data_IF_289695105489
#
_entry.id   IF_289695105489
#
_cell.length_a   1.000
_cell.length_b   1.000
_cell.length_c   1.000
_cell.angle_alpha   90.00
_cell.angle_beta   90.00
_cell.angle_gamma   90.00
#
_symmetry.space_group_name_H-M   'P 1'
#
loop_
_entity.id
_entity.type
_entity.pdbx_description
1 polymer ?
#
# COMPACT_ATOMS: atom_id res chain seq x y z
N UNK A 1 0.25 -1.64 -14.97
CA UNK A 1 0.13 -3.14 -14.80
C UNK A 1 -0.05 -4.05 -16.25
N UNK A 2 -1.27 -3.58 -16.12
CA UNK A 2 -1.69 -4.42 -17.44
C UNK A 2 -1.53 -4.88 -18.40
N UNK A 3 -1.25 -3.89 -19.42
CA UNK A 3 -0.55 -3.44 -20.38
C UNK A 3 0.66 -4.52 -20.23
N UNK A 4 1.54 -4.89 -19.82
CA UNK A 4 3.02 -5.75 -19.87
C UNK A 4 2.24 -6.87 -19.34
N UNK A 5 1.88 -7.14 -18.58
CA UNK A 5 0.68 -8.68 -17.92
C UNK A 5 0.30 -8.73 -19.50
N UNK A 6 -0.32 -8.50 -20.64
CA UNK A 6 -0.87 -8.76 -21.80
C UNK A 6 0.13 -8.70 -22.89
N UNK A 7 1.22 -7.90 -22.91
CA UNK A 7 2.27 -8.27 -23.72
C UNK A 7 2.71 -9.45 -22.91
N UNK A 8 3.46 -9.96 -21.89
CA UNK A 8 3.65 -10.99 -21.58
C UNK A 8 3.09 -12.19 -22.14
N UNK A 9 1.53 -12.05 -21.77
CA UNK A 9 0.68 -13.24 -21.93
C UNK A 9 0.66 -13.61 -23.67
N UNK A 10 0.38 -12.54 -24.27
CA UNK A 10 -0.18 -12.60 -25.72
C UNK A 10 0.91 -12.38 -26.46
N UNK A 11 1.57 -11.38 -26.40
CA UNK A 11 2.60 -11.05 -27.41
C UNK A 11 3.92 -12.04 -27.56
N UNK A 12 4.41 -11.92 -26.06
CA UNK A 12 5.95 -12.79 -25.83
C UNK A 12 5.22 -14.10 -25.42
N UNK A 13 4.33 -14.46 -25.32
CA UNK A 13 3.95 -15.67 -25.26
C UNK A 13 4.19 -16.84 -23.80
N UNK A 14 4.71 -15.90 -23.00
CA UNK A 14 5.00 -16.13 -21.62
C UNK A 14 4.18 -17.48 -20.92
N UNK A 15 4.70 -18.55 -21.01
CA UNK A 15 3.71 -19.93 -20.20
C UNK A 15 3.94 -19.93 -18.53
N UNK A 16 5.18 -19.91 -18.22
CA UNK A 16 6.06 -19.91 -16.60
C UNK A 16 4.83 -19.04 -15.85
N UNK A 17 5.29 -17.84 -15.68
CA UNK A 17 4.98 -16.94 -14.54
C UNK A 17 5.53 -15.51 -15.11
N UNK A 18 4.67 -14.75 -14.75
CA UNK A 18 5.18 -13.18 -14.58
C UNK A 18 5.25 -12.66 -13.24
N UNK A 19 6.74 -12.29 -13.35
CA UNK A 19 7.16 -11.25 -12.36
C UNK A 19 6.49 -9.71 -12.03
N UNK A 20 6.63 -9.42 -11.33
CA UNK A 20 5.93 -7.75 -10.96
C UNK A 20 6.67 -7.32 -9.57
N UNK A 21 7.09 -5.63 -10.03
CA UNK A 21 7.68 -4.78 -9.12
C UNK A 21 7.83 -3.99 -9.35
N UNK A 22 7.57 -2.66 -8.43
CA UNK A 22 7.70 -1.42 -8.40
C UNK A 22 8.87 -0.92 -8.61
N UNK A 23 8.79 0.70 -9.24
CA UNK A 23 10.25 1.56 -9.83
C UNK A 23 11.13 1.44 -8.55
N UNK A 24 10.79 1.81 -7.63
CA UNK A 24 11.26 2.03 -6.18
C UNK A 24 11.90 0.81 -5.69
N UNK A 25 11.63 -0.01 -6.62
CA UNK A 25 12.11 -1.99 -5.01
C UNK A 25 13.37 -2.10 -5.85
N UNK A 26 14.07 -2.58 -4.80
CA UNK A 26 15.28 -2.94 -5.16
C UNK A 26 15.35 -4.86 -4.84
N UNK A 27 15.55 -5.94 -6.05
CA UNK A 27 14.87 -6.93 -5.65
C UNK A 27 16.39 -7.68 -5.31
N UNK A 28 16.34 -8.92 -4.31
CA UNK A 28 17.50 -9.60 -4.27
C UNK A 28 17.81 -10.32 -5.40
N UNK A 29 19.12 -11.24 -5.57
CA UNK A 29 19.74 -11.46 -6.60
C UNK A 29 19.00 -12.87 -6.58
N UNK A 30 18.65 -13.61 -5.54
CA UNK A 30 17.84 -14.99 -5.92
C UNK A 30 16.51 -14.73 -5.54
N UNK A 31 16.12 -13.77 -5.59
CA UNK A 31 14.57 -13.49 -6.08
C UNK A 31 13.74 -13.93 -6.79
N UNK A 32 14.06 -14.25 -7.97
CA UNK A 32 13.01 -14.86 -8.84
C UNK A 32 13.56 -16.58 -9.29
N UNK A 33 14.46 -16.93 -8.58
CA UNK A 33 14.51 -18.78 -8.81
C UNK A 33 13.73 -19.12 -7.35
N UNK A 34 14.11 -18.21 -6.52
CA UNK A 34 13.28 -18.58 -4.83
C UNK A 34 11.48 -18.34 -5.17
N UNK A 35 11.26 -17.09 -5.81
CA UNK A 35 9.67 -17.33 -6.40
C UNK A 35 9.02 -18.23 -6.87
N UNK A 36 9.75 -18.10 -7.99
CA UNK A 36 9.32 -19.46 -9.40
C UNK A 36 9.22 -20.98 -8.38
N UNK A 37 10.60 -20.95 -7.67
CA UNK A 37 10.40 -22.77 -6.67
C UNK A 37 8.89 -22.64 -6.03
N UNK A 38 8.65 -21.69 -5.21
CA UNK A 38 7.51 -21.82 -4.64
C UNK A 38 6.46 -22.10 -5.02
N UNK A 39 6.04 -21.24 -6.36
CA UNK A 39 5.30 -20.77 -7.27
C UNK A 39 4.87 -22.46 -7.95
N UNK A 40 6.04 -22.84 -8.72
CA UNK A 40 6.23 -24.41 -9.02
C UNK A 40 5.86 -25.63 -7.87
N UNK A 41 5.91 -24.86 -6.81
CA UNK A 41 6.02 -26.41 -6.01
C UNK A 41 4.39 -26.90 -5.79
N UNK A 42 3.40 -26.61 -6.15
CA UNK A 42 2.20 -27.32 -6.13
C UNK A 42 1.45 -26.42 -7.53
N UNK A 43 0.14 -26.74 -8.22
CA UNK A 43 -0.34 -26.80 -9.41
C UNK A 43 -1.43 -25.21 -8.48
N UNK A 44 -1.85 -25.96 -7.39
CA UNK A 44 -3.26 -25.14 -7.04
C UNK A 44 -2.34 -23.73 -6.69
N UNK A 45 -0.96 -23.20 -6.66
CA UNK A 45 -0.38 -22.14 -6.24
C UNK A 45 -0.57 -21.05 -7.49
N UNK A 46 -1.02 -19.90 -7.24
CA UNK A 46 -1.40 -18.78 -8.52
C UNK A 46 -0.02 -17.85 -8.54
N UNK A 47 -0.04 -17.49 -7.34
CA UNK A 47 0.61 -16.43 -7.28
C UNK A 47 1.52 -16.30 -5.64
N UNK A 48 2.39 -15.80 -5.80
CA UNK A 48 3.74 -15.55 -4.55
C UNK A 48 4.23 -14.29 -4.11
N UNK A 49 4.19 -13.83 -3.31
CA UNK A 49 4.98 -12.54 -2.58
C UNK A 49 6.34 -12.79 -1.70
N UNK A 50 7.05 -12.13 -1.49
CA UNK A 50 8.32 -11.76 -0.63
C UNK A 50 8.40 -11.21 0.34
N UNK A 51 9.70 -11.00 1.17
CA UNK A 51 9.44 -10.16 1.91
C UNK A 51 9.96 -8.33 1.97
N UNK A 52 9.17 -7.60 1.97
CA UNK A 52 9.77 -6.31 1.98
C UNK A 52 9.77 -5.57 2.85
N UNK A 53 11.16 -5.08 2.83
CA UNK A 53 11.67 -4.60 3.52
C UNK A 53 11.72 -2.87 3.16
N UNK A 54 12.09 -1.90 4.45
CA UNK A 54 11.99 -0.43 4.46
C UNK A 54 13.72 -0.35 3.90
N UNK A 55 14.27 0.17 2.82
CA UNK A 55 15.38 0.50 2.30
C UNK A 55 15.67 2.07 3.13
N UNK A 56 15.11 3.14 3.67
CA UNK A 56 15.19 4.10 3.53
C UNK A 56 14.84 4.64 5.35
N UNK A 57 14.88 3.16 6.12
CA UNK A 57 14.78 3.15 7.61
C UNK A 57 15.65 4.33 8.28
N UNK A 58 16.71 4.66 7.79
CA UNK A 58 17.50 5.59 8.50
C UNK A 58 17.62 7.06 8.47
N UNK A 59 16.38 7.05 7.79
CA UNK A 59 16.14 8.68 6.85
C UNK A 59 15.38 9.71 7.90
N UNK A 60 14.08 8.79 8.25
CA UNK A 60 13.51 9.41 9.89
C UNK A 60 12.81 8.35 10.66
N UNK A 61 13.08 8.85 11.94
CA UNK A 61 12.00 7.80 12.19
C UNK A 61 10.59 7.28 12.38
N UNK A 62 9.88 7.84 11.29
CA UNK A 62 8.61 7.43 11.17
C UNK A 62 9.19 6.39 9.94
N UNK A 63 9.93 6.33 9.29
CA UNK A 63 10.31 5.04 8.00
C UNK A 63 11.00 4.40 9.12
N UNK A 64 11.71 4.76 10.06
CA UNK A 64 12.22 3.56 11.09
C UNK A 64 11.15 2.90 11.66
N UNK A 65 9.93 3.29 12.21
CA UNK A 65 8.47 2.65 12.50
C UNK A 65 8.30 1.77 11.76
N UNK A 66 7.80 2.37 10.76
CA UNK A 66 7.61 1.56 9.65
C UNK A 66 8.54 0.48 9.15
N UNK A 67 9.40 0.57 9.20
CA UNK A 67 10.63 -0.60 8.81
C UNK A 67 10.16 -1.49 10.41
N UNK A 68 9.96 -1.72 10.89
CA UNK A 68 9.60 -2.22 12.44
C UNK A 68 8.55 -2.92 11.68
N UNK A 69 7.42 -2.09 12.15
CA UNK A 69 5.73 -2.65 11.03
C UNK A 69 5.89 -3.59 9.78
N UNK A 70 6.59 -3.21 8.93
CA UNK A 70 7.08 -4.17 7.87
C UNK A 70 7.05 -5.59 8.35
N UNK A 71 8.20 -5.83 9.10
CA UNK A 71 8.78 -6.77 9.59
C UNK A 71 7.91 -7.69 10.62
N UNK A 72 7.32 -6.91 10.96
CA UNK A 72 5.96 -8.20 11.23
C UNK A 72 4.61 -8.41 10.55
N UNK A 73 4.75 -7.53 9.58
CA UNK A 73 3.63 -7.87 8.00
C UNK A 73 4.16 -9.13 7.88
N UNK A 74 5.20 -9.16 7.46
CA UNK A 74 6.12 -9.82 6.50
C UNK A 74 6.31 -11.07 7.46
N UNK A 75 6.87 -10.96 8.31
CA UNK A 75 7.34 -12.16 8.91
C UNK A 75 6.28 -12.66 10.14
N UNK A 76 5.52 -12.19 10.17
CA UNK A 76 4.03 -12.79 11.29
C UNK A 76 2.92 -12.89 10.42
N UNK A 77 2.74 -11.69 10.17
CA UNK A 77 0.74 -11.51 9.58
C UNK A 77 1.18 -12.45 7.76
N UNK A 78 1.86 -12.15 7.42
CA UNK A 78 1.94 -13.10 5.83
C UNK A 78 2.52 -14.69 5.44
N UNK A 79 3.54 -14.34 6.93
CA UNK A 79 3.79 -15.97 7.25
C UNK A 79 2.76 -17.07 7.74
N UNK A 80 1.91 -16.08 8.82
CA UNK A 80 0.66 -17.25 8.71
C UNK A 80 -0.49 -17.07 7.85
N UNK A 81 -0.49 -16.14 7.09
CA UNK A 81 -1.49 -16.52 6.33
C UNK A 81 -1.03 -17.42 4.60
N UNK A 82 0.00 -17.74 4.58
CA UNK A 82 1.15 -18.72 3.71
C UNK A 82 1.08 -20.18 4.27
N UNK A 83 1.03 -20.09 5.73
CA UNK A 83 0.60 -21.60 6.40
C UNK A 83 -0.90 -21.86 5.61
N UNK A 84 -1.86 -20.95 5.76
CA UNK A 84 -2.97 -21.21 5.09
C UNK A 84 -3.59 -21.24 3.64
N UNK A 85 -2.30 -20.93 2.93
CA UNK A 85 -2.49 -20.83 1.30
C UNK A 85 -3.33 -19.76 0.92
N UNK A 86 -3.66 -18.63 2.07
CA UNK A 86 -4.74 -17.55 1.61
C UNK A 86 -3.84 -16.54 1.67
N UNK A 87 -2.76 -15.57 1.74
CA UNK A 87 -1.97 -14.57 1.13
C UNK A 87 -3.07 -13.67 0.93
N UNK A 88 -3.60 -12.97 1.32
CA UNK A 88 -4.57 -11.84 1.21
C UNK A 88 -3.97 -10.69 0.26
N UNK A 89 -2.91 -10.05 0.04
CA UNK A 89 -2.45 -9.52 -0.65
C UNK A 89 -1.06 -9.78 -0.68
N UNK A 90 -0.61 -9.91 -2.53
CA UNK A 90 0.94 -10.14 -2.79
C UNK A 90 0.81 -8.71 -3.19
N UNK A 91 2.48 -8.40 -2.58
CA UNK A 91 2.28 -7.20 -2.30
C UNK A 91 3.32 -6.41 -3.81
N UNK A 92 2.95 -4.99 -4.24
CA UNK A 92 3.21 -4.94 -5.38
C UNK A 92 4.62 -4.83 -5.16
N UNK A 93 5.54 -4.20 -4.23
CA UNK A 93 6.67 -4.35 -4.42
C UNK A 93 7.55 -6.11 -5.04
N UNK A 94 7.21 -6.52 -4.76
CA UNK A 94 7.70 -7.78 -5.16
C UNK A 94 6.87 -8.99 -5.19
N UNK A 95 5.89 -9.60 -6.49
CA UNK A 95 4.91 -10.08 -6.57
C UNK A 95 5.47 -11.31 -7.33
N UNK A 96 5.20 -12.59 -7.95
CA UNK A 96 5.18 -13.46 -9.05
C UNK A 96 3.83 -14.26 -9.24
N UNK A 97 3.02 -14.28 -10.53
CA UNK A 97 1.93 -15.11 -10.66
C UNK A 97 2.43 -16.16 -11.91
N UNK A 98 1.70 -17.14 -11.97
CA UNK A 98 0.93 -18.15 -12.68
C UNK A 98 0.87 -17.36 -13.82
N UNK A 99 1.43 -17.91 -14.93
CA UNK A 99 0.94 -17.30 -16.49
C UNK A 99 -0.48 -17.71 -16.83
N UNK A 100 -0.37 -19.29 -17.07
CA UNK A 100 -1.71 -19.66 -17.33
C UNK A 100 -2.66 -18.94 -16.35
N UNK A 101 -2.93 -18.85 -15.33
CA UNK A 101 -4.00 -18.37 -14.48
C UNK A 101 -4.54 -17.24 -14.92
N UNK A 102 -3.64 -16.24 -15.71
CA UNK A 102 -3.79 -14.92 -15.45
C UNK A 102 -4.70 -14.24 -16.65
N UNK A 103 -4.67 -15.40 -17.77
CA UNK A 103 -5.34 -15.95 -19.02
C UNK A 103 -6.71 -15.45 -18.58
N UNK A 104 -7.51 -16.08 -18.01
CA UNK A 104 -8.69 -15.79 -17.49
C UNK A 104 -9.22 -14.76 -16.64
N UNK A 105 -8.31 -14.21 -15.74
CA UNK A 105 -8.60 -13.03 -14.69
C UNK A 105 -8.13 -11.54 -14.87
N UNK A 106 -7.61 -11.57 -15.87
CA UNK A 106 -6.45 -10.25 -16.70
C UNK A 106 -7.66 -9.52 -16.71
N UNK A 107 -8.66 -9.66 -17.64
CA UNK A 107 -10.19 -8.90 -18.25
C UNK A 107 -10.68 -8.30 -17.30
N UNK A 108 -10.97 -9.29 -16.26
CA UNK A 108 -11.96 -8.83 -14.99
C UNK A 108 -11.12 -8.05 -14.11
N UNK A 109 -9.53 -8.44 -13.87
CA UNK A 109 -9.19 -7.17 -13.04
C UNK A 109 -9.05 -6.01 -13.32
N UNK A 110 -8.78 -6.22 -15.07
CA UNK A 110 -8.61 -4.44 -14.98
C UNK A 110 -9.76 -3.60 -15.65
N UNK A 111 -10.59 -4.35 -15.50
CA UNK A 111 -12.75 -3.77 -15.74
C UNK A 111 -13.04 -3.47 -14.78
N UNK A 112 -12.25 -3.77 -13.52
CA UNK A 112 -12.90 -3.20 -12.07
C UNK A 112 -13.30 -2.21 -11.81
N UNK A 113 -14.78 -2.31 -10.86
CA UNK A 113 -15.81 -0.81 -10.70
C UNK A 113 -16.04 -0.92 -9.57
N UNK A 114 -16.16 0.01 -8.42
CA UNK A 114 -16.96 -0.01 -7.66
C UNK A 114 -17.30 1.84 -7.45
N UNK A 115 -18.91 1.72 -7.12
CA UNK A 115 -19.80 2.60 -6.96
C UNK A 115 -20.25 3.44 -8.65
N UNK A 116 -20.09 2.69 -9.92
CA UNK A 116 -20.36 3.12 -10.96
C UNK A 116 -18.69 3.75 -11.71
N UNK A 117 -17.43 3.55 -11.08
CA UNK A 117 -16.18 4.36 -11.21
C UNK A 117 -15.05 3.09 -11.23
N UNK A 118 -14.23 3.40 -12.59
CA UNK A 118 -12.97 2.53 -12.30
C UNK A 118 -12.05 2.88 -11.19
N UNK A 119 -11.76 1.67 -10.81
CA UNK A 119 -10.64 1.15 -9.64
C UNK A 119 -9.02 1.78 -10.39
N UNK A 120 -8.83 2.77 -9.53
CA UNK A 120 -7.26 3.49 -9.69
C UNK A 120 -6.22 2.94 -9.55
N UNK A 121 -6.35 2.21 -8.11
CA UNK A 121 -5.22 1.95 -7.40
C UNK A 121 -5.55 0.89 -6.26
N UNK A 122 -4.57 -0.31 -5.65
CA UNK A 122 -5.51 -1.37 -5.02
C UNK A 122 -5.35 -2.73 -5.89
N UNK A 123 -4.35 -2.50 -7.27
CA UNK A 123 -4.68 -3.67 -8.44
C UNK A 123 -3.84 -5.18 -7.73
N UNK A 124 -2.52 -4.66 -7.07
CA UNK A 124 -2.55 -5.90 -6.45
C UNK A 124 -3.17 -6.83 -5.74
N UNK A 125 -4.29 -6.17 -4.68
CA UNK A 125 -4.96 -6.77 -3.78
C UNK A 125 -6.36 -7.39 -4.30
N UNK A 126 -6.19 -6.49 -5.48
CA UNK A 126 -7.86 -7.10 -6.36
C UNK A 126 -7.40 -8.10 -7.20
N UNK A 127 -6.06 -8.21 -7.68
CA UNK A 127 -5.51 -9.44 -8.39
C UNK A 127 -5.03 -10.36 -7.43
N UNK A 128 -4.69 -10.64 -6.03
CA UNK A 128 -4.96 -11.82 -5.38
C UNK A 128 -6.06 -12.29 -4.64
N UNK A 129 -6.89 -11.29 -5.02
CA UNK A 129 -8.69 -11.47 -4.42
C UNK A 129 -9.00 -12.25 -5.77
N UNK A 130 -9.11 -11.77 -6.94
CA UNK A 130 -9.20 -12.91 -7.91
C UNK A 130 -8.84 -14.26 -8.52
N UNK A 131 -7.47 -14.69 -7.65
CA UNK A 131 -6.64 -15.63 -7.48
C UNK A 131 -7.59 -16.34 -6.14
N UNK A 132 -7.77 -16.17 -5.61
CA UNK A 132 -8.24 -16.66 -4.16
C UNK A 132 -10.08 -17.09 -4.53
N UNK A 133 -10.73 -16.03 -5.12
CA UNK A 133 -11.81 -16.48 -5.79
C UNK A 133 -12.25 -17.05 -7.13
N UNK A 134 -11.17 -17.57 -7.20
CA UNK A 134 -11.25 -18.76 -8.35
C UNK A 134 -10.58 -19.94 -7.91
N UNK A 135 -10.26 -19.78 -6.90
CA UNK A 135 -9.90 -21.41 -5.46
C UNK A 135 -8.10 -21.65 -5.41
N UNK A 136 -7.40 -20.54 -6.25
CA UNK A 136 -5.97 -20.51 -6.24
C UNK A 136 -5.44 -20.28 -4.88
N UNK A 137 -4.48 -20.76 -4.59
CA UNK A 137 -3.69 -20.43 -3.24
C UNK A 137 -2.63 -19.27 -3.52
N UNK A 138 -1.93 -18.80 -2.67
CA UNK A 138 -1.23 -17.66 -2.75
C UNK A 138 -0.30 -17.75 -1.51
N UNK A 139 0.64 -17.61 -1.28
CA UNK A 139 1.83 -17.88 -0.73
C UNK A 139 2.85 -16.76 -0.73
N UNK A 140 3.52 -16.74 0.99
CA UNK A 140 4.64 -16.29 1.04
C UNK A 140 5.85 -16.52 1.04
N UNK A 141 6.95 -16.27 0.72
CA UNK A 141 8.69 -16.85 1.29
C UNK A 141 9.42 -15.72 1.88
N UNK A 142 10.23 -16.20 3.19
CA UNK A 142 10.89 -15.43 3.58
C UNK A 142 12.57 -15.57 3.11
N UNK A 143 12.66 -16.75 2.42
CA UNK A 143 13.91 -16.37 1.70
C UNK A 143 14.72 -15.71 1.00
N UNK A 144 14.10 -14.68 0.22
CA UNK A 144 14.34 -13.85 -0.63
C UNK A 144 13.49 -12.98 -0.04
N UNK A 145 13.95 -11.80 0.06
CA UNK A 145 13.20 -9.83 -0.05
C UNK A 145 13.06 -9.42 -1.35
N UNK A 146 12.36 -7.51 -1.12
CA UNK A 146 12.99 -6.57 -1.65
C UNK A 146 13.22 -5.42 -0.84
N UNK A 147 13.99 -4.34 -1.04
CA UNK A 147 14.19 -3.20 -0.12
C UNK A 147 13.21 -2.40 -1.31
N UNK A 148 12.48 -1.08 -0.43
CA UNK A 148 11.77 -0.35 -0.83
C UNK A 148 11.58 1.12 -0.56
N UNK A 149 11.27 2.17 -0.59
CA UNK A 149 11.13 3.20 -0.40
C UNK A 149 9.58 3.55 0.82
N UNK A 150 9.66 3.70 2.15
CA UNK A 150 8.82 4.47 2.30
C UNK A 150 8.78 6.31 2.98
N UNK A 151 7.37 6.59 2.98
CA UNK A 151 7.24 8.13 3.19
C UNK A 151 7.96 8.59 4.80
N UNK A 152 8.92 9.57 4.30
CA UNK A 152 9.52 10.28 5.63
C UNK A 152 8.92 10.65 6.40
N UNK A 153 8.04 11.97 5.44
CA UNK A 153 6.88 12.48 6.22
C UNK A 153 5.67 12.20 6.36
N UNK A 154 5.13 12.40 7.86
CA UNK A 154 3.40 12.17 8.21
C UNK A 154 2.57 12.22 7.48
N UNK A 155 2.82 13.61 6.96
CA UNK A 155 0.91 13.63 5.94
C UNK A 155 0.99 12.98 4.92
N UNK A 156 2.26 12.51 3.96
CA UNK A 156 2.68 11.78 3.13
C UNK A 156 2.68 9.94 3.35
N UNK A 157 2.79 9.70 4.18
CA UNK A 157 2.82 8.50 5.26
C UNK A 157 1.09 8.13 5.31
N UNK A 158 0.36 9.40 5.80
CA UNK A 158 -0.85 9.35 6.33
C UNK A 158 -1.96 9.20 4.80
N UNK A 159 -1.40 9.93 4.10
CA UNK A 159 -2.33 9.75 2.56
C UNK A 159 -2.05 8.64 1.82
N UNK A 160 -0.92 7.98 1.76
CA UNK A 160 -0.65 6.58 1.18
C UNK A 160 -1.23 5.56 2.48
N UNK A 161 -1.33 5.16 3.87
CA UNK A 161 -1.94 4.45 4.26
C UNK A 161 -3.72 4.51 4.20
N UNK A 162 -4.55 5.53 4.05
CA UNK A 162 -5.47 5.96 3.89
C UNK A 162 -5.70 5.47 2.05
N UNK A 163 -4.80 5.78 1.34
CA UNK A 163 -5.23 4.80 0.03
C UNK A 163 -4.86 2.92 0.17
N UNK A 164 -4.57 2.38 0.49
CA UNK A 164 -4.30 1.03 1.01
C UNK A 164 -5.84 0.88 1.64
N UNK A 165 -5.93 1.66 2.93
CA UNK A 165 -7.07 1.35 3.84
C UNK A 165 -7.95 1.42 2.34
N UNK A 166 -8.65 2.44 1.69
CA UNK A 166 -9.11 2.45 0.82
C UNK A 166 -9.98 1.34 -0.06
N UNK A 167 -8.26 0.89 -0.86
CA UNK A 167 -8.21 -0.67 -1.26
C UNK A 167 -8.58 -1.48 -0.52
N UNK A 168 -8.50 -2.01 1.13
CA UNK A 168 -8.58 -2.77 1.44
C UNK A 168 -10.29 -3.02 2.16
N UNK A 169 -10.79 -1.77 2.40
CA UNK A 169 -12.34 -1.86 2.17
C UNK A 169 -13.11 -2.02 1.36
N UNK A 170 -12.89 -1.70 0.14
CA UNK A 170 -13.38 -1.82 -1.24
C UNK A 170 -13.32 -3.25 -1.63
N UNK A 171 -12.22 -4.26 -1.86
CA UNK A 171 -11.98 -5.39 -1.82
C UNK A 171 -12.61 -6.65 -0.69
N UNK A 172 -13.31 -5.53 0.74
CA UNK A 172 -13.73 -6.69 1.36
C UNK A 172 -15.23 -6.96 1.01
N UNK A 173 -15.74 -6.46 0.05
CA UNK A 173 -17.35 -6.74 -1.03
C UNK A 173 -16.81 -7.94 -1.81
N UNK A 174 -15.55 -7.86 -2.42
CA UNK A 174 -15.14 -9.42 -3.31
C UNK A 174 -14.65 -10.04 -2.62
N UNK A 175 -14.13 -10.29 -1.26
CA UNK A 175 -13.40 -11.12 -0.46
C UNK A 175 -14.38 -12.31 -0.28
N UNK A 176 -15.98 -12.13 -0.05
CA UNK A 176 -17.09 -13.15 -0.37
C UNK A 176 -17.04 -14.70 -0.87
N UNK A 177 -16.52 -13.81 -2.41
CA UNK A 177 -16.62 -15.32 -3.37
C UNK A 177 -15.37 -16.28 -2.53
N UNK A 178 -14.18 -15.79 -2.35
CA UNK A 178 -12.59 -16.51 -2.56
C UNK A 178 -13.15 -17.32 -0.82
N UNK A 179 -14.14 -16.54 0.27
CA UNK A 179 -14.62 -17.60 1.49
C UNK A 179 -15.12 -19.00 0.85
N UNK A 180 -15.55 -19.06 -0.27
CA UNK A 180 -16.08 -20.49 -0.34
C UNK A 180 -15.05 -21.31 -1.01
N UNK A 181 -13.85 -21.10 -1.47
CA UNK A 181 -12.94 -21.34 -1.89
C UNK A 181 -11.84 -22.02 -0.82
N UNK A 182 -11.30 -21.13 0.07
CA UNK A 182 -10.05 -20.56 0.79
C UNK A 182 -10.56 -21.60 2.64
N UNK A 183 -9.18 -21.09 2.77
CA UNK A 183 -9.42 -21.61 4.86
C UNK A 183 -10.43 -20.77 5.12
N UNK A 184 -11.64 -21.54 6.23
CA UNK A 184 -11.88 -20.34 7.32
C UNK A 184 -11.00 -19.43 7.83
N UNK A 185 -10.08 -19.36 8.12
CA UNK A 185 -8.86 -18.62 9.10
C UNK A 185 -9.02 -17.39 8.03
N UNK A 186 -8.84 -17.54 6.50
CA UNK A 186 -8.90 -16.31 5.80
C UNK A 186 -10.49 -15.55 5.97
N UNK A 187 -11.58 -16.20 6.53
CA UNK A 187 -12.98 -15.40 6.98
C UNK A 187 -12.43 -14.82 8.67
N UNK A 188 -11.84 -15.13 9.14
CA UNK A 188 -11.30 -14.84 10.82
C UNK A 188 -10.40 -13.14 10.23
N UNK A 189 -9.40 -13.73 9.84
CA UNK A 189 -8.43 -12.60 9.79
C UNK A 189 -9.45 -11.54 8.59
N UNK A 190 -9.80 -11.91 8.06
CA UNK A 190 -10.67 -10.55 7.15
C UNK A 190 -11.38 -9.80 8.17
N UNK A 191 -12.06 -10.41 8.86
CA UNK A 191 -13.01 -9.89 9.95
C UNK A 191 -12.33 -8.78 10.38
N UNK A 192 -11.33 -9.57 11.54
CA UNK A 192 -10.93 -8.75 12.27
C UNK A 192 -9.80 -7.52 11.32
N UNK A 193 -9.51 -7.97 10.97
CA UNK A 193 -8.88 -6.84 9.89
C UNK A 193 -9.93 -5.56 9.43
N UNK A 194 -11.09 -5.89 9.20
CA UNK A 194 -12.26 -5.18 8.71
C UNK A 194 -12.68 -4.51 10.45
N UNK A 195 -13.41 -5.34 11.17
CA UNK A 195 -13.66 -4.66 12.56
C UNK A 195 -12.83 -3.83 13.40
N UNK A 196 -11.62 -4.66 13.95
CA UNK A 196 -10.62 -4.46 14.85
C UNK A 196 -10.83 -2.96 15.03
N UNK A 197 -10.04 -2.03 13.84
CA UNK A 197 -10.06 -0.70 13.85
C UNK A 197 -11.53 0.43 14.60
N UNK A 198 -12.65 -0.19 14.07
CA UNK A 198 -14.03 0.36 14.77
C UNK A 198 -14.53 -0.08 15.95
N UNK A 199 -13.73 -1.22 16.41
CA UNK A 199 -13.76 -1.55 17.89
C UNK A 199 -13.27 -0.80 18.87
N UNK A 200 -11.73 -0.44 18.29
CA UNK A 200 -10.83 0.36 18.58
C UNK A 200 -11.45 1.70 18.99
N UNK A 201 -11.68 2.31 18.25
CA UNK A 201 -12.37 3.71 18.40
C UNK A 201 -13.46 4.02 19.34
N UNK A 202 -14.38 3.24 18.72
CA UNK A 202 -15.62 2.86 19.55
C UNK A 202 -15.10 2.49 21.32
N UNK A 203 -14.11 1.71 21.40
CA UNK A 203 -13.96 1.83 22.71
C UNK A 203 -13.23 2.76 23.60
N UNK A 204 -12.11 3.77 22.52
CA UNK A 204 -11.83 5.10 23.12
C UNK A 204 -12.76 6.06 23.03
N UNK A 205 -13.83 6.07 22.25
CA UNK A 205 -14.67 6.82 22.76
C UNK A 205 -15.40 6.81 24.04
N UNK A 206 -15.85 5.37 24.43
CA UNK A 206 -15.92 4.67 25.72
C UNK A 206 -15.33 5.60 26.62
N UNK A 207 -14.56 4.76 26.49
CA UNK A 207 -13.61 5.58 27.69
C UNK A 207 -13.62 6.81 27.70
N UNK A 208 -13.24 7.99 27.00
CA UNK A 208 -13.45 8.98 27.34
C UNK A 208 -14.60 9.87 27.31
N UNK A 209 -15.60 9.22 27.10
CA UNK A 209 -17.16 10.22 27.41
C UNK A 209 -18.21 9.68 27.78
N UNK A 210 -18.50 8.10 28.03
CA UNK A 210 -19.31 7.49 28.84
C UNK A 210 -19.06 7.82 30.54
N UNK A 211 -20.02 8.53 30.89
CA UNK A 211 -21.17 8.99 31.94
C UNK A 211 -21.49 7.22 32.87
N UNK A 212 -21.28 6.95 32.84
CA UNK A 212 -21.61 5.66 33.22
C UNK A 212 -20.84 4.59 34.15
N UNK A 213 -19.70 4.62 33.30
CA UNK A 213 -18.58 4.05 33.68
C UNK A 213 -17.46 4.73 34.96
N UNK A 214 -17.93 4.12 36.46
CA UNK A 214 -17.11 4.89 37.37
C UNK A 214 -15.96 4.34 37.68
N UNK A 215 -15.58 3.29 36.92
CA UNK A 215 -13.67 2.87 37.13
C UNK A 215 -12.44 3.98 36.30
N UNK A 216 -11.82 5.31 36.68
CA UNK A 216 -11.13 5.51 36.12
C UNK A 216 -9.75 4.75 36.30
N UNK A 217 -9.53 3.62 35.68
CA UNK A 217 -8.51 2.81 35.96
C UNK A 217 -8.61 1.74 34.52
N UNK A 218 -10.09 1.90 34.39
CA UNK A 218 -10.27 0.72 32.65
C UNK A 218 -9.68 1.56 31.78
N UNK A 219 -9.45 2.70 31.74
CA UNK A 219 -8.48 3.15 30.39
C UNK A 219 -6.64 3.28 30.39
N UNK A 220 -6.39 2.95 31.48
CA UNK A 220 -5.39 2.95 32.13
C UNK A 220 -4.39 1.35 31.53
N UNK A 221 -5.80 0.25 32.41
CA UNK A 221 -5.43 -1.17 32.41
C UNK A 221 -4.96 -1.44 30.69
N UNK A 222 -6.38 -0.73 30.38
CA UNK A 222 -6.26 -1.06 28.81
C UNK A 222 -5.21 -0.23 27.95
N UNK A 223 -4.55 0.49 28.53
CA UNK A 223 -3.16 0.84 27.70
C UNK A 223 -2.16 0.21 27.81
N UNK A 224 -1.87 0.15 29.48
CA UNK A 224 -1.03 -0.80 29.41
C UNK A 224 -0.88 -2.35 29.30
N UNK A 225 -2.06 -2.82 29.23
CA UNK A 225 -2.27 -3.83 28.24
C UNK A 225 -1.79 -3.97 26.62
N UNK A 226 -2.54 -2.92 26.08
CA UNK A 226 -2.43 -2.91 24.73
C UNK A 226 -0.47 -2.37 24.31
N UNK A 227 0.20 -1.36 24.63
CA UNK A 227 1.70 -1.24 25.11
C UNK A 227 2.37 -2.32 25.48
N UNK A 228 2.57 -3.46 26.66
CA UNK A 228 2.80 -4.54 27.00
C UNK A 228 2.60 -5.53 25.92
N UNK A 229 1.48 -6.09 25.41
CA UNK A 229 1.71 -6.98 24.35
C UNK A 229 2.49 -6.30 22.83
N UNK A 230 2.41 -4.94 22.85
CA UNK A 230 3.16 -4.64 21.86
C UNK A 230 4.89 -4.54 21.83
N UNK A 231 4.96 -4.52 23.18
CA UNK A 231 5.95 -4.69 24.19
C UNK A 231 6.88 -5.86 23.81
N UNK A 232 5.93 -6.81 24.50
CA UNK A 232 5.90 -8.23 24.23
C UNK A 232 6.35 -8.94 23.09
N UNK A 233 5.59 -8.79 22.05
CA UNK A 233 6.13 -8.68 21.10
C UNK A 233 7.13 -8.26 20.44
N UNK A 234 7.43 -7.06 20.62
CA UNK A 234 8.57 -6.43 20.30
C UNK A 234 9.81 -7.18 20.45
N UNK A 235 9.77 -7.84 21.85
CA UNK A 235 10.96 -8.66 22.21
C UNK A 235 11.21 -9.80 22.06
N UNK A 236 10.28 -10.63 21.57
CA UNK A 236 10.64 -11.63 21.04
C UNK A 236 10.76 -11.40 19.60
N UNK A 237 10.62 -10.55 18.59
CA UNK A 237 11.18 -9.91 17.35
C UNK A 237 12.40 -9.76 17.47
N UNK A 238 13.04 -9.17 18.60
CA UNK A 238 14.26 -8.86 18.53
C UNK A 238 15.25 -9.76 19.20
N UNK A 239 14.68 -11.09 19.76
CA UNK A 239 15.32 -12.50 20.34
C UNK A 239 15.42 -13.17 19.10
N UNK A 240 14.66 -13.23 17.84
CA UNK A 240 14.70 -14.14 16.78
C UNK A 240 15.24 -13.24 16.26
N UNK A 241 15.46 -11.80 15.94
CA UNK A 241 15.92 -11.23 14.84
C UNK A 241 17.11 -10.83 14.58
N UNK A 242 17.23 -10.80 16.23
CA UNK A 242 18.61 -10.01 16.64
C UNK A 242 18.91 -8.38 15.98
N UNK A 243 17.94 -7.77 15.79
CA UNK A 243 17.73 -6.41 15.51
C UNK A 243 17.23 -5.66 16.24
N UNK A 244 17.68 -4.92 17.74
CA UNK A 244 16.82 -4.10 18.46
C UNK A 244 16.11 -3.02 17.69
N UNK A 245 16.07 -2.61 16.79
CA UNK A 245 15.64 -1.75 15.96
C UNK A 245 13.76 -2.04 16.22
N UNK A 246 13.56 -3.43 15.98
CA UNK A 246 11.97 -3.74 16.38
C UNK A 246 11.34 -3.40 17.55
N UNK A 247 12.22 -3.20 18.87
CA UNK A 247 11.47 -2.35 20.04
C UNK A 247 10.70 -0.99 19.45
N UNK A 248 10.80 -0.85 18.59
CA UNK A 248 10.53 0.84 18.01
C UNK A 248 8.61 0.59 17.40
N UNK A 249 8.23 -1.11 17.09
CA UNK A 249 6.84 -1.66 17.35
C UNK A 249 5.93 -1.44 18.16
N UNK A 250 6.92 -1.14 19.70
CA UNK A 250 5.78 -1.22 20.70
C UNK A 250 5.53 0.15 20.54
N UNK A 251 6.21 1.22 20.13
CA UNK A 251 5.57 2.82 19.76
C UNK A 251 4.59 2.95 18.57
N UNK A 252 4.75 2.00 17.80
CA UNK A 252 4.04 2.18 16.41
C UNK A 252 2.49 2.39 16.71
N UNK A 253 2.33 1.91 18.20
CA UNK A 253 0.83 2.40 18.33
C UNK A 253 0.63 3.61 18.58
N UNK A 254 1.57 4.87 18.68
CA UNK A 254 1.26 5.86 18.71
C UNK A 254 0.77 6.34 17.48
N UNK A 255 1.72 6.31 16.38
CA UNK A 255 1.43 6.44 15.09
C UNK A 255 0.28 5.88 14.16
N UNK A 256 0.08 5.00 14.88
CA UNK A 256 -1.40 4.14 14.26
C UNK A 256 -2.51 5.09 15.29
N UNK A 257 -2.98 4.65 15.90
CA UNK A 257 -3.51 5.81 16.70
C UNK A 257 -4.00 7.28 16.66
N UNK A 258 -2.46 7.94 16.38
CA UNK A 258 -2.86 9.41 15.84
C UNK A 258 -2.74 9.68 14.26
N UNK A 259 -2.43 8.40 13.50
CA UNK A 259 -2.60 8.69 12.15
C UNK A 259 -3.86 7.65 11.53
N UNK A 260 -3.10 6.72 11.74
CA UNK A 260 -3.63 5.41 11.23
C UNK A 260 -5.15 4.97 11.29
N UNK A 261 -5.28 5.36 12.31
CA UNK A 261 -6.84 4.59 13.02
C UNK A 261 -8.05 5.66 12.46
N UNK A 262 -7.92 6.75 12.72
CA UNK A 262 -8.84 7.73 12.36
C UNK A 262 -9.30 8.01 10.49
N UNK A 263 -7.87 7.61 9.60
CA UNK A 263 -7.81 7.10 8.08
C UNK A 263 -8.73 5.87 7.73
N UNK A 264 -8.89 5.02 8.84
CA UNK A 264 -9.68 3.82 8.40
C UNK A 264 -11.47 4.30 7.74
N UNK A 265 -11.64 5.14 9.15
CA UNK A 265 -12.88 5.72 9.24
C UNK A 265 -12.90 6.44 7.45
N UNK A 266 -11.93 7.33 7.65
CA UNK A 266 -12.08 8.28 6.79
C UNK A 266 -12.00 7.79 5.16
N UNK A 267 -10.86 6.55 4.83
CA UNK A 267 -11.23 5.63 4.12
C UNK A 267 -12.14 4.81 3.77
N UNK A 268 -12.74 4.51 4.63
CA UNK A 268 -14.34 3.88 4.20
C UNK A 268 -15.12 4.89 3.82
N UNK A 269 -15.69 5.54 4.49
CA UNK A 269 -16.43 6.77 4.10
C UNK A 269 -16.13 7.47 2.12
N UNK A 270 -14.76 6.85 2.35
CA UNK A 270 -14.32 8.23 1.30
C UNK A 270 -13.54 6.66 -0.33
N UNK A 271 -13.99 5.68 -0.08
CA UNK A 271 -13.32 4.63 -0.93
C UNK A 271 -14.17 4.89 -2.06
N UNK A 272 -14.91 4.87 -2.36
CA UNK A 272 -15.27 5.44 -3.92
C UNK A 272 -14.66 6.85 -4.42
N UNK A 273 -13.67 7.23 -4.21
CA UNK A 273 -12.96 8.08 -4.37
C UNK A 273 -11.52 7.89 -5.13
N UNK A 274 -11.17 7.82 -6.63
CA UNK A 274 -9.94 7.49 -7.22
C UNK A 274 -9.24 8.27 -7.44
N UNK A 275 -9.39 9.80 -6.45
CA UNK A 275 -7.93 10.14 -6.65
C UNK A 275 -6.71 9.70 -6.27
N UNK A 276 -5.65 9.58 -6.85
CA UNK A 276 -4.32 8.36 -6.32
C UNK A 276 -4.15 9.34 -4.91
N UNK A 277 -4.19 10.83 -4.90
CA UNK A 277 -4.13 11.66 -3.73
C UNK A 277 -2.41 11.30 -2.72
N UNK A 278 -1.73 11.12 -4.07
CA UNK A 278 -0.20 11.48 -3.74
C UNK A 278 0.57 11.94 -5.01
N UNK A 279 1.49 13.02 -5.04
CA UNK A 279 2.08 13.79 -6.18
C UNK A 279 3.30 12.70 -6.47
N UNK A 280 3.72 12.98 -8.22
CA UNK A 280 4.81 11.80 -8.56
C UNK A 280 5.93 12.12 -7.84
N UNK A 281 6.61 10.71 -7.96
CA UNK A 281 7.91 10.66 -6.66
C UNK A 281 8.74 11.63 -7.47
N UNK A 282 8.66 13.14 -8.18
CA UNK A 282 10.30 12.89 -8.48
C UNK A 282 10.70 14.43 -7.73
N UNK A 283 12.11 14.73 -8.06
CA UNK A 283 12.20 15.97 -6.87
C UNK A 283 12.14 17.46 -7.68
N UNK A 284 11.31 17.19 -8.05
CA UNK A 284 10.41 18.43 -8.85
C UNK A 284 9.07 18.90 -8.15
N UNK A 285 8.11 17.44 -8.14
CA UNK A 285 7.01 17.43 -7.75
C UNK A 285 7.16 18.12 -6.21
N UNK A 286 8.24 16.90 -5.73
CA UNK A 286 8.23 17.57 -4.35
C UNK A 286 8.56 18.85 -3.67
N UNK A 287 9.31 19.54 -4.60
CA UNK A 287 9.35 21.13 -4.64
C UNK A 287 8.00 21.49 -4.55
N UNK A 288 7.40 21.16 -5.41
CA UNK A 288 6.34 22.07 -6.33
C UNK A 288 4.83 22.41 -4.75
N UNK A 289 4.99 21.64 -3.34
CA UNK A 289 4.27 21.87 -2.39
C UNK A 289 2.90 21.46 -2.78
N UNK A 290 2.13 20.79 -1.55
CA UNK A 290 0.66 21.49 -1.75
C UNK A 290 -0.15 22.37 -1.89
N UNK A 291 -1.16 22.61 -1.87
CA UNK A 291 -2.08 23.47 -1.71
C UNK A 291 -2.78 23.14 -0.23
N UNK A 292 -3.46 24.51 0.12
CA UNK A 292 -3.56 24.19 1.52
C UNK A 292 -5.22 23.01 1.64
N UNK A 293 -6.05 22.71 0.56
CA UNK A 293 -6.96 22.67 0.34
C UNK A 293 -6.61 20.66 0.10
N UNK A 294 -5.87 20.72 -1.08
CA UNK A 294 -5.41 19.19 -1.00
C UNK A 294 -4.15 18.76 -0.20
N UNK A 295 -3.78 19.72 1.00
CA UNK A 295 -3.43 18.81 2.19
C UNK A 295 -4.99 18.83 3.13
N UNK A 296 -5.50 19.47 3.64
CA UNK A 296 -6.86 19.65 3.56
C UNK A 296 -7.61 18.44 3.86
N UNK A 297 -7.51 17.63 2.10
CA UNK A 297 -8.23 16.72 2.09
C UNK A 297 -7.51 14.95 2.73
N UNK A 298 -6.21 15.14 2.63
CA UNK A 298 -5.62 14.13 3.35
C UNK A 298 -5.33 14.14 4.96
N UNK A 299 -5.82 15.55 5.51
CA UNK A 299 -5.96 15.62 7.23
C UNK A 299 -6.64 16.01 7.85
N UNK A 300 -7.68 16.82 7.12
CA UNK A 300 -8.85 16.84 7.80
C UNK A 300 -9.59 16.17 8.98
N UNK A 301 -9.77 14.65 8.37
CA UNK A 301 -10.27 13.83 9.35
C UNK A 301 -9.54 13.77 10.89
N UNK A 302 -7.74 13.76 10.59
CA UNK A 302 -6.54 13.93 11.81
C UNK A 302 -7.34 15.04 12.56
N UNK A 303 -7.79 16.39 12.02
CA UNK A 303 -8.24 17.24 12.83
C UNK A 303 -9.25 16.58 13.73
N UNK A 304 -10.30 16.60 12.87
CA UNK A 304 -11.71 16.07 13.96
C UNK A 304 -11.36 15.38 15.03
N UNK A 305 -10.36 14.18 14.99
CA UNK A 305 -9.99 13.07 15.70
C UNK A 305 -9.16 13.61 16.68
N UNK A 306 -8.06 14.52 16.66
CA UNK A 306 -7.24 14.96 17.49
C UNK A 306 -8.49 15.73 18.20
N UNK A 307 -9.35 16.79 17.64
CA UNK A 307 -10.10 17.60 18.70
C UNK A 307 -10.83 16.27 19.91
N UNK A 308 -11.88 15.11 19.41
CA UNK A 308 -12.66 14.52 19.74
C UNK A 308 -12.16 13.82 20.85
N UNK A 309 -10.51 13.55 21.13
CA UNK A 309 -9.48 12.62 21.95
C UNK A 309 -9.23 13.85 22.87
N UNK A 310 -8.96 14.61 22.48
CA UNK A 310 -8.40 15.81 23.83
C UNK A 310 -9.71 16.37 24.23
N UNK A 311 -10.77 16.56 23.90
CA UNK A 311 -11.92 16.88 24.11
C UNK A 311 -12.53 16.17 25.12
N UNK A 312 -12.22 14.65 24.42
CA UNK A 312 -12.80 13.64 25.47
C UNK A 312 -11.56 13.73 26.83
N UNK A 313 -10.66 13.45 26.58
CA UNK A 313 -9.49 13.67 28.38
C UNK A 313 -9.78 14.46 28.61
N UNK A 314 -10.06 15.78 27.87
CA UNK A 314 -10.12 17.05 29.29
C UNK A 314 -11.69 16.94 29.88
N UNK A 315 -12.61 15.85 29.23
CA UNK A 315 -13.98 15.61 29.89
C UNK A 315 -13.48 14.86 30.96
N UNK A 316 -12.60 13.43 31.05
CA UNK A 316 -12.84 12.84 31.07
C UNK A 316 -11.72 12.51 32.42
N UNK A 317 -11.12 13.69 32.50
CA UNK A 317 -10.30 14.23 33.67
C UNK A 317 -11.11 15.14 34.65
N UNK A 318 -11.48 15.94 34.07
CA UNK A 318 -12.77 16.82 34.75
C UNK A 318 -14.08 15.99 35.75
N UNK A 319 -14.16 14.86 34.69
CA UNK A 319 -14.54 14.05 35.60
C UNK A 319 -14.39 13.37 36.64
N UNK A 320 -13.23 13.03 36.56
CA UNK A 320 -12.29 11.94 37.52
C UNK A 320 -12.05 13.13 38.84
N UNK A 321 -11.71 14.30 38.35
CA UNK A 321 -11.28 15.07 39.62
C UNK A 321 -11.49 16.45 40.38
N UNK A 322 -12.96 16.44 39.46
CA UNK A 322 -14.14 17.50 39.68
C UNK A 322 -13.94 18.90 39.05
N UNK A 323 -12.34 19.16 38.54
CA UNK A 323 -12.44 20.43 38.33
C UNK A 323 -12.73 20.93 37.23
N UNK A 324 -13.65 21.91 36.59
CA UNK A 324 -13.80 22.42 35.31
C UNK A 324 -12.72 22.74 34.60
N UNK A 325 -11.28 23.44 35.38
CA UNK A 325 -10.26 23.92 34.46
C UNK A 325 -10.20 23.31 33.14
N UNK A 326 -10.03 21.65 33.93
CA UNK A 326 -9.66 20.27 33.28
C UNK A 326 -10.10 20.49 31.22
N UNK A 327 -11.26 20.60 31.32
CA UNK A 327 -11.46 21.18 29.67
C UNK A 327 -11.05 21.81 28.81
N UNK A 328 -10.33 22.65 29.62
CA UNK A 328 -9.22 23.30 28.72
C UNK A 328 -8.05 22.71 27.89
N UNK A 329 -7.81 20.81 28.41
CA UNK A 329 -6.71 20.46 27.59
C UNK A 329 -7.86 20.16 26.42
N UNK A 330 -8.69 20.31 25.84
CA UNK A 330 -8.97 20.45 24.69
C UNK A 330 -8.74 21.13 24.16
N UNK A 331 -8.06 21.90 24.54
CA UNK A 331 -7.46 23.48 23.42
C UNK A 331 -6.17 22.91 23.19
N UNK A 332 -5.10 22.05 23.76
CA UNK A 332 -4.02 21.46 23.11
C UNK A 332 -4.60 20.73 21.72
N UNK A 333 -5.41 20.14 21.38
CA UNK A 333 -5.95 19.72 20.05
C UNK A 333 -5.66 20.78 18.83
N UNK A 334 -5.57 22.22 19.56
CA UNK A 334 -4.64 22.93 18.38
C UNK A 334 -3.39 22.60 17.98
N UNK A 335 -2.65 22.53 19.01
CA UNK A 335 -1.10 22.46 18.69
C UNK A 335 -1.25 21.30 17.57
N UNK A 336 -1.15 19.88 17.63
CA UNK A 336 -0.90 18.88 16.90
C UNK A 336 -1.48 19.20 15.54
N UNK A 337 -3.24 19.88 15.35
CA UNK A 337 -3.48 20.22 14.50
C UNK A 337 -3.20 21.46 13.22
N UNK A 338 -2.31 21.85 14.34
CA UNK A 338 -1.36 23.26 13.30
C UNK A 338 -0.26 22.70 12.87
N UNK A 339 0.51 21.87 13.92
CA UNK A 339 2.01 20.93 13.63
C UNK A 339 1.10 20.09 12.16
N UNK A 340 0.01 19.83 12.02
CA UNK A 340 -0.34 19.09 10.63
C UNK A 340 -0.14 19.59 9.15
N UNK A 341 -0.09 20.98 9.39
CA UNK A 341 -0.46 22.12 8.67
C UNK A 341 0.74 23.19 8.29
N UNK A 342 1.81 22.63 9.54
CA UNK A 342 3.31 23.22 9.59
C UNK A 342 3.90 22.68 8.19
N UNK A 343 4.35 23.80 7.45
CA UNK A 343 5.58 23.08 6.23
C UNK A 343 6.92 22.88 6.74
N UNK A 344 7.51 24.00 8.16
CA UNK A 344 8.67 23.50 8.52
C UNK A 344 9.05 22.41 9.23
N UNK A 345 10.52 22.16 8.49
CA UNK A 345 11.46 21.08 8.79
C UNK A 345 12.10 21.44 11.07
N UNK A 346 11.07 20.63 11.77
CA UNK A 346 11.53 20.37 13.12
C UNK A 346 12.62 20.10 13.37
N UNK A 347 14.00 20.71 13.45
CA UNK A 347 15.11 20.39 13.35
C UNK A 347 15.45 20.24 15.07
N UNK A 348 15.65 19.40 15.72
CA UNK A 348 15.78 18.74 17.28
C UNK A 348 17.06 18.80 17.09
N UNK A 349 18.43 19.04 15.94
CA UNK A 349 19.62 19.02 15.59
C UNK A 349 20.56 19.60 16.71
N UNK A 350 19.83 20.38 17.62
CA UNK A 350 20.70 21.51 18.53
C UNK A 350 21.51 20.69 19.34
N UNK A 351 20.77 19.09 20.40
CA UNK A 351 21.39 18.62 21.51
C UNK A 351 22.27 17.80 20.86
N UNK A 352 22.13 16.84 19.91
CA UNK A 352 22.82 15.23 19.39
C UNK A 352 24.14 15.41 18.06
N UNK A 353 24.83 16.48 18.30
CA UNK A 353 25.39 17.11 17.33
C UNK A 353 26.62 15.36 16.94
N UNK A 354 26.40 14.59 16.52
CA UNK A 354 27.09 13.34 16.95
C UNK A 354 27.97 13.22 15.23
N UNK A 355 29.30 13.66 15.75
CA UNK A 355 30.41 13.34 14.53
C UNK A 355 29.84 12.32 13.74
N UNK A 356 29.80 13.01 12.45
CA UNK A 356 30.14 12.01 11.05
C UNK A 356 31.16 11.11 11.35
N UNK A 357 30.41 9.64 12.00
CA UNK A 357 31.21 8.65 11.74
C UNK A 357 31.80 7.97 10.43
N UNK A 358 32.92 8.34 10.16
CA UNK A 358 33.16 7.32 8.79
C UNK A 358 32.53 6.07 8.64
N UNK A 359 31.70 5.35 7.93
CA UNK A 359 31.43 4.63 7.28
C UNK A 359 32.69 3.95 6.21
N UNK A 360 33.09 3.11 6.95
CA UNK A 360 34.36 2.36 6.03
C UNK A 360 33.16 1.81 4.36
N UNK A 361 33.64 2.77 3.27
CA UNK A 361 33.23 2.88 1.93
C UNK A 361 33.75 1.11 1.68
N UNK A 362 32.26 0.33 1.67
CA UNK A 362 31.90 -0.44 0.92
C UNK A 362 32.54 -0.29 -0.43
N UNK A 363 33.23 -0.75 -1.42
CA UNK A 363 33.75 -0.55 -2.55
C UNK A 363 32.59 -0.21 -3.81
N UNK A 364 32.39 0.68 -4.23
CA UNK A 364 30.79 0.30 -5.12
C UNK A 364 31.26 -0.50 -6.13
N UNK A 365 30.61 -1.37 -6.50
CA UNK A 365 30.48 -2.13 -7.34
C UNK A 365 30.16 -1.16 -8.88
N UNK A 366 31.98 -1.14 -9.47
CA UNK A 366 31.82 -0.33 -10.61
C UNK A 366 30.80 -1.18 -11.61
N UNK A 367 29.95 -0.51 -12.04
CA UNK A 367 29.04 -0.32 -13.05
C UNK A 367 29.66 -0.19 -14.60
N UNK A 368 30.87 -1.27 -14.96
CA UNK A 368 31.69 -0.65 -15.76
C UNK A 368 30.66 -0.21 -17.40
N UNK A 369 30.71 1.07 -17.73
CA UNK A 369 30.45 1.39 -18.81
C UNK A 369 28.49 1.63 -18.15
N UNK A 370 28.41 3.43 -18.11
CA UNK A 370 27.47 4.20 -18.49
C UNK A 370 26.55 3.94 -19.80
N UNK A 371 27.46 3.57 -20.56
CA UNK A 371 27.04 3.78 -21.84
C UNK A 371 25.92 1.99 -22.15
N UNK A 372 25.79 1.25 -21.20
CA UNK A 372 24.67 0.34 -21.05
C UNK A 372 23.43 -0.13 -20.43
N UNK A 373 23.19 1.80 -20.05
CA UNK A 373 21.92 1.99 -19.48
C UNK A 373 20.96 2.47 -21.19
N UNK A 374 19.62 2.10 -21.46
CA UNK A 374 19.38 2.13 -22.09
C UNK A 374 18.80 3.65 -22.12
N UNK A 375 19.14 4.97 -23.24
CA UNK A 375 18.68 5.74 -23.16
C UNK A 375 17.70 6.48 -22.84
N UNK A 376 17.43 7.79 -22.11
CA UNK A 376 16.01 7.95 -21.42
C UNK A 376 15.42 8.11 -22.44
N UNK A 377 14.22 8.19 -22.86
CA UNK A 377 12.80 7.86 -23.71
C UNK A 377 12.95 9.35 -24.06
N UNK A 378 12.93 9.69 -25.55
CA UNK A 378 12.47 11.25 -25.78
C UNK A 378 11.27 11.68 -25.54
N UNK A 379 11.25 13.24 -25.04
CA UNK A 379 9.46 13.44 -24.39
C UNK A 379 8.61 13.22 -25.36
N UNK A 380 8.01 12.55 -25.60
CA UNK A 380 6.46 12.54 -26.30
C UNK A 380 6.08 13.98 -27.03
N UNK A 381 6.06 13.68 -28.03
CA UNK A 381 5.73 15.04 -28.91
C UNK A 381 3.92 15.70 -28.38
N UNK A 382 4.12 16.56 -27.80
CA UNK A 382 2.62 17.00 -27.18
C UNK A 382 2.28 17.58 -28.17
N UNK A 383 1.61 16.88 -28.67
CA UNK A 383 0.49 17.56 -29.98
C UNK A 383 -0.52 18.98 -29.09
N UNK A 384 -0.09 19.66 -29.47
CA UNK A 384 -0.55 21.58 -28.61
C UNK A 384 -1.64 21.43 -30.01
N UNK A 385 -3.21 20.91 -29.43
CA UNK A 385 -4.35 21.47 -30.14
C UNK A 385 -4.79 22.75 -30.33
N UNK A 386 -3.96 23.78 -31.32
CA UNK A 386 -4.32 24.74 -31.55
C UNK A 386 -5.19 24.36 -32.66
N UNK A 387 -6.51 24.46 -32.90
CA UNK A 387 -7.47 24.48 -33.92
C UNK A 387 -7.36 25.86 -34.48
N UNK A 388 -6.49 25.46 -35.77
CA UNK A 388 -7.14 26.75 -36.69
C UNK A 388 -6.85 25.72 -37.71
N UNK A 389 -8.53 26.40 -38.58
CA UNK A 389 -9.33 26.31 -39.93
C UNK A 389 -7.57 26.42 -41.02
N UNK A 390 -8.29 26.18 -42.21
CA UNK A 390 -7.97 26.11 -43.18
C UNK A 390 -6.54 25.51 -43.77
N UNK A 391 -6.57 24.49 -44.70
CA UNK A 391 -5.84 23.86 -45.96
C UNK A 391 -4.43 23.51 -45.36
N UNK A 392 -4.37 21.90 -45.92
CA UNK A 392 -3.46 21.42 -47.13
C UNK A 392 -3.91 19.73 -47.40
N UNK A 393 -4.32 19.62 -48.25
CA UNK A 393 -4.21 18.44 -49.18
C UNK A 393 -2.82 17.69 -49.45
N UNK A 394 -2.83 16.46 -48.81
CA UNK A 394 -2.10 15.40 -49.92
C UNK A 394 -1.87 14.07 -49.16
N UNK A 395 -2.51 13.55 -50.16
CA UNK A 395 -2.60 12.12 -50.29
C UNK A 395 -1.99 11.16 -49.45
N UNK A 396 -2.58 10.66 -48.53
CA UNK A 396 -2.18 9.06 -48.02
C UNK A 396 -3.45 8.41 -48.50
N UNK A 397 -3.58 7.49 -49.12
CA UNK A 397 -4.51 6.20 -49.56
C UNK A 397 -4.81 5.14 -48.35
N UNK A 398 -6.55 5.46 -47.90
CA UNK A 398 -6.38 4.65 -46.44
C UNK A 398 -7.16 3.45 -47.88
N UNK A 399 -6.75 2.54 -47.46
CA UNK A 399 -6.87 1.36 -47.99
C UNK A 399 -8.67 0.77 -47.36
N UNK A 400 -9.74 0.38 -47.99
CA UNK A 400 -10.62 0.82 -47.10
C UNK A 400 -10.76 -0.96 -46.66
N UNK A 401 -11.23 -1.83 -45.39
CA UNK A 401 -11.89 -3.16 -44.70
C UNK A 401 -12.66 -3.66 -45.78
N UNK A 402 -13.39 -2.81 -46.67
CA UNK A 402 -13.87 -3.26 -48.11
C UNK A 402 -13.20 -4.16 -49.20
N UNK A 403 -11.90 -3.95 -49.44
CA UNK A 403 -10.71 -4.50 -50.15
C UNK A 403 -10.55 -5.51 -49.65
N UNK A 404 -10.03 -5.93 -48.62
CA UNK A 404 -9.40 -6.92 -48.30
C UNK A 404 -10.69 -8.11 -48.18
N UNK A 405 -11.60 -8.20 -47.95
CA UNK A 405 -13.06 -8.82 -47.71
C UNK A 405 -13.21 -9.86 -49.72
N UNK A 406 -12.79 -8.83 -50.43
CA UNK A 406 -12.88 -9.13 -51.84
C UNK A 406 -12.03 -10.46 -52.62
N UNK A 407 -10.41 -9.70 -51.79
CA UNK A 407 -9.46 -10.45 -52.23
C UNK A 407 -9.60 -11.88 -51.27
N UNK A 408 -10.03 -12.13 -50.19
CA UNK A 408 -9.95 -13.64 -49.38
C UNK A 408 -11.37 -14.44 -50.18
N UNK A 409 -12.37 -14.04 -50.90
CA UNK A 409 -13.67 -14.97 -51.67
C UNK A 409 -12.94 -15.42 -53.09
N UNK A 410 -12.20 -14.41 -53.83
CA UNK A 410 -11.37 -15.22 -55.08
C UNK A 410 -9.88 -16.34 -54.37
N UNK A 411 -9.63 -16.01 -53.19
CA UNK A 411 -9.04 -17.30 -53.37
C UNK A 411 -9.90 -18.51 -52.93
N UNK A 412 -10.71 -18.14 -52.03
CA UNK A 412 -11.31 -19.87 -51.62
C UNK A 412 -11.81 -20.22 -53.13
N UNK A 413 -12.69 -19.88 -53.53
CA UNK A 413 -12.97 -20.26 -55.30
C UNK A 413 -12.24 -20.58 -56.18
N UNK A 414 -10.66 -20.66 -56.20
CA UNK A 414 -9.84 -20.92 -57.04
C UNK A 414 -9.03 -22.37 -56.49
N UNK A 415 -9.38 -22.57 -55.08
CA UNK A 415 -8.71 -23.86 -54.97
C UNK A 415 -9.69 -24.98 -54.32
N UNK A 416 -11.12 -24.56 -54.92
CA UNK A 416 -11.87 -25.57 -54.74
C UNK A 416 -12.46 -26.87 -56.62
N UNK A 417 -11.55 -26.02 -57.89
CA UNK A 417 -11.64 -26.61 -58.52
C UNK A 417 -10.14 -26.91 -59.26
N UNK A 418 -9.33 -27.70 -58.80
CA UNK A 418 -8.22 -28.02 -59.39
C UNK A 418 -7.90 -29.78 -58.33
#
# INVERSE_FOLDING_TARGET
MFTAFAMSLYAFRTRDAIFTTDSDTLVQSNGLDEMLTLLRSSPQIGGVTADVKIWNRAESLLARMCAARYWFAFNIERACQSLWRCVGCLSGPMSMYRASDLETILGPWNLQTFGGKETTFGDDRHLTNQLLAHGLRTRYTHRTWCDSESPTSFVRWVAQQTRWSKSFFRESFWFPASFAYQSPWMLVEMTVQALYPFILIATVLHFLFDTSDSSPWRPIIWLVTMFGVALFKSILAVLISKDPWLLLFSAYGFIYFFGLLPSKIYALITMNQTGWGTSARSSSERKRGQSFLQRSFHICHLVIWYTAVFVGIGFFVWRVFGNPLYILIGAVALIPSALLYWQGSFSLGGLFRRKKVASETSTPIQVDDESMLPQKPEKALSISSKRSSNTLVKKTTIVSVKDVTDEVEKTVNTASAA
#
